data_IF_570778966680
#
_entry.id   IF_570778966680
#
_cell.length_a   1.000
_cell.length_b   1.000
_cell.length_c   1.000
_cell.angle_alpha   90.00
_cell.angle_beta   90.00
_cell.angle_gamma   90.00
#
_symmetry.space_group_name_H-M   'P 1'
#
loop_
_entity.id
_entity.type
_entity.pdbx_description
1 polymer ?
#
# COMPACT_ATOMS: atom_id res chain seq x y z
N UNK A 1 -58.97 -30.49 69.95
CA UNK A 1 -60.31 -29.68 69.35
C UNK A 1 -60.27 -28.57 69.66
N UNK A 2 -59.68 -27.18 68.59
CA UNK A 2 -60.15 -26.17 68.81
C UNK A 2 -59.24 -25.76 67.83
N UNK A 3 -59.49 -25.17 66.86
CA UNK A 3 -58.95 -24.85 66.05
C UNK A 3 -59.20 -23.39 66.23
N UNK A 4 -58.00 -22.44 66.40
CA UNK A 4 -58.47 -20.86 66.24
C UNK A 4 -57.36 -20.44 65.06
N UNK A 5 -57.97 -19.57 64.24
CA UNK A 5 -58.31 -18.60 62.67
C UNK A 5 -57.80 -17.73 63.13
N UNK A 6 -56.84 -17.21 61.95
CA UNK A 6 -55.90 -16.45 62.21
C UNK A 6 -55.89 -14.77 62.45
N UNK A 7 -55.31 -14.33 62.79
CA UNK A 7 -55.24 -12.38 62.73
C UNK A 7 -54.42 -12.32 61.86
N UNK A 8 -54.71 -11.26 60.94
CA UNK A 8 -53.62 -10.99 60.13
C UNK A 8 -54.08 -9.63 60.42
N UNK A 9 -53.01 -8.85 60.96
CA UNK A 9 -53.20 -7.40 61.72
C UNK A 9 -52.59 -6.15 60.75
N UNK A 10 -52.37 -7.05 59.17
CA UNK A 10 -51.63 -5.79 58.34
C UNK A 10 -52.83 -5.20 57.34
N UNK A 11 -53.68 -5.65 57.12
CA UNK A 11 -54.72 -5.12 56.17
C UNK A 11 -56.01 -4.14 56.78
N UNK A 12 -56.16 -4.34 58.07
CA UNK A 12 -57.07 -3.80 58.31
C UNK A 12 -56.55 -2.02 58.76
N UNK A 13 -55.31 -1.51 58.70
CA UNK A 13 -55.18 -0.34 58.81
C UNK A 13 -54.55 0.12 57.91
N UNK A 14 -54.98 -0.11 56.59
CA UNK A 14 -54.64 0.43 55.22
C UNK A 14 -55.88 0.69 54.79
N UNK A 15 -57.22 -0.07 55.43
CA UNK A 15 -57.82 0.29 54.67
C UNK A 15 -58.76 1.44 55.59
N UNK A 16 -58.34 1.89 56.43
CA UNK A 16 -59.02 2.77 57.18
C UNK A 16 -58.21 4.03 57.16
N UNK A 17 -56.99 4.50 56.62
CA UNK A 17 -56.43 5.70 55.83
C UNK A 17 -55.79 5.52 54.90
N UNK A 18 -56.71 5.40 53.86
CA UNK A 18 -56.21 5.83 52.48
C UNK A 18 -54.75 6.77 51.96
N UNK A 19 -54.01 6.53 51.70
CA UNK A 19 -52.86 7.25 51.39
C UNK A 19 -53.20 8.18 50.68
N UNK A 20 -52.89 9.68 51.47
CA UNK A 20 -53.15 10.80 50.60
C UNK A 20 -52.62 11.34 49.60
N UNK A 21 -53.81 11.70 48.71
CA UNK A 21 -53.53 11.90 46.95
C UNK A 21 -52.05 12.64 46.77
N UNK A 22 -51.88 13.52 47.43
CA UNK A 22 -50.65 14.14 47.32
C UNK A 22 -49.28 13.25 47.22
N UNK A 23 -49.16 12.19 48.35
CA UNK A 23 -47.90 11.72 48.53
C UNK A 23 -47.60 10.72 47.18
N UNK A 24 -48.77 9.70 46.53
CA UNK A 24 -48.75 9.58 45.23
C UNK A 24 -48.57 9.82 44.38
N UNK A 25 -48.93 11.00 44.35
CA UNK A 25 -48.28 12.04 43.18
C UNK A 25 -47.03 12.98 43.60
N UNK A 26 -46.44 12.59 44.70
CA UNK A 26 -45.00 13.14 44.21
C UNK A 26 -44.04 12.05 44.12
N UNK A 27 -44.23 10.80 44.71
CA UNK A 27 -44.16 9.48 44.40
C UNK A 27 -43.24 9.41 43.20
N UNK A 28 -44.87 9.10 42.16
CA UNK A 28 -44.76 8.98 40.70
C UNK A 28 -43.61 10.02 40.29
N UNK A 29 -44.10 11.85 40.69
CA UNK A 29 -43.37 12.46 40.07
C UNK A 29 -41.33 12.65 40.30
N UNK A 30 -41.29 11.65 41.58
CA UNK A 30 -39.80 11.30 41.73
C UNK A 30 -39.13 9.99 41.07
N UNK A 31 -40.38 9.21 41.02
CA UNK A 31 -40.12 8.00 40.24
C UNK A 31 -39.90 8.38 38.86
N UNK A 32 -40.83 9.86 37.87
CA UNK A 32 -40.46 9.95 36.47
C UNK A 32 -38.77 10.56 36.43
N UNK A 33 -38.52 11.33 37.46
CA UNK A 33 -37.49 12.13 37.80
C UNK A 33 -36.21 11.54 37.74
N UNK A 34 -36.08 10.53 38.45
CA UNK A 34 -35.13 9.07 38.38
C UNK A 34 -35.02 8.60 37.12
N UNK A 35 -36.19 8.33 36.31
CA UNK A 35 -36.51 7.66 34.90
C UNK A 35 -35.85 8.63 33.90
N UNK A 36 -35.92 9.49 34.52
CA UNK A 36 -35.23 10.40 33.07
C UNK A 36 -33.16 10.58 33.15
N UNK A 37 -33.26 11.03 34.85
CA UNK A 37 -31.54 11.06 34.92
C UNK A 37 -31.41 9.52 34.40
N UNK A 38 -31.55 8.60 34.53
CA UNK A 38 -31.34 7.45 34.62
C UNK A 38 -30.99 7.41 32.49
N UNK A 39 -32.30 7.78 31.67
CA UNK A 39 -32.10 7.71 30.54
C UNK A 39 -31.04 8.78 30.21
N UNK A 40 -30.91 9.83 30.45
CA UNK A 40 -29.91 10.68 30.54
C UNK A 40 -28.26 10.41 30.45
N UNK A 41 -28.61 9.53 31.72
CA UNK A 41 -26.99 9.05 32.02
C UNK A 41 -26.28 7.94 30.44
N UNK A 42 -27.41 7.50 30.96
CA UNK A 42 -27.43 5.63 29.51
C UNK A 42 -27.07 6.55 28.19
N UNK A 43 -27.81 8.07 27.50
CA UNK A 43 -27.76 8.83 26.13
C UNK A 43 -26.31 9.05 26.71
N UNK A 44 -25.75 9.74 27.57
CA UNK A 44 -24.58 10.44 27.62
C UNK A 44 -23.22 9.41 27.98
N UNK A 45 -23.42 8.08 28.38
CA UNK A 45 -22.89 7.11 28.58
C UNK A 45 -22.40 6.31 27.09
N UNK A 46 -23.62 6.20 26.15
CA UNK A 46 -23.64 5.90 25.00
C UNK A 46 -22.87 6.57 24.21
N UNK A 47 -23.01 8.10 24.23
CA UNK A 47 -22.35 9.18 23.54
C UNK A 47 -20.40 9.03 23.58
N UNK A 48 -20.25 8.72 24.94
CA UNK A 48 -19.07 8.55 25.93
C UNK A 48 -18.28 7.24 24.93
N UNK A 49 -19.07 6.03 24.59
CA UNK A 49 -18.70 4.88 24.26
C UNK A 49 -18.39 5.01 22.92
N UNK A 50 -19.48 5.52 22.06
CA UNK A 50 -19.40 5.87 20.78
C UNK A 50 -18.22 6.64 20.18
N UNK A 51 -18.10 7.74 21.11
CA UNK A 51 -16.49 8.75 20.83
C UNK A 51 -15.76 8.25 20.83
N UNK A 52 -15.31 7.21 22.20
CA UNK A 52 -14.10 6.14 22.44
C UNK A 52 -13.70 5.37 20.95
N UNK A 53 -14.78 4.62 20.46
CA UNK A 53 -14.84 3.67 19.27
C UNK A 53 -14.74 4.38 17.95
N UNK A 54 -15.16 5.72 17.93
CA UNK A 54 -15.17 6.33 16.88
C UNK A 54 -13.65 6.52 16.87
N UNK A 55 -12.91 7.14 18.26
CA UNK A 55 -11.46 7.22 18.51
C UNK A 55 -10.71 6.35 18.28
N UNK A 56 -10.87 4.89 18.50
CA UNK A 56 -9.96 4.24 18.06
C UNK A 56 -9.97 3.65 17.01
N UNK A 57 -11.06 3.82 15.87
CA UNK A 57 -11.54 3.44 14.54
C UNK A 57 -10.61 4.46 13.75
N UNK A 58 -10.60 5.54 14.58
CA UNK A 58 -9.59 6.79 13.50
C UNK A 58 -8.27 6.31 13.58
N UNK A 59 -7.50 6.09 11.96
CA UNK A 59 -6.56 5.17 12.09
C UNK A 59 -5.57 6.20 12.72
N UNK A 60 -4.77 5.82 13.42
CA UNK A 60 -3.64 6.73 14.22
C UNK A 60 -2.46 6.22 13.67
N UNK A 61 -2.58 6.96 12.37
CA UNK A 61 -1.19 6.92 11.56
C UNK A 61 -0.26 8.00 12.22
N UNK A 62 0.13 6.71 13.30
CA UNK A 62 1.73 7.58 13.45
C UNK A 62 2.71 6.06 13.43
N UNK A 63 2.71 5.82 12.16
CA UNK A 63 3.79 4.58 11.99
C UNK A 63 4.75 5.68 11.52
N UNK A 64 6.28 5.63 11.41
CA UNK A 64 7.72 6.34 11.31
C UNK A 64 7.80 5.88 9.76
N UNK A 65 7.25 5.94 9.11
CA UNK A 65 6.92 5.54 7.47
C UNK A 65 8.27 6.43 6.86
N UNK A 66 9.44 5.23 6.24
CA UNK A 66 10.31 5.43 6.01
C UNK A 66 10.11 7.08 4.78
N UNK A 67 10.58 8.19 4.49
CA UNK A 67 11.00 8.67 3.37
C UNK A 67 10.60 8.55 2.01
N UNK A 68 9.67 8.97 1.46
CA UNK A 68 9.89 8.88 0.00
C UNK A 68 9.39 10.39 -0.90
N UNK A 69 10.13 10.60 -1.39
CA UNK A 69 10.04 11.45 -2.61
C UNK A 69 8.49 11.82 -2.99
N UNK A 70 7.53 10.28 -3.48
CA UNK A 70 5.92 10.50 -3.78
C UNK A 70 5.49 10.49 -2.50
N UNK A 71 5.48 10.88 -1.41
CA UNK A 71 4.18 10.37 -0.04
C UNK A 71 3.35 11.46 -0.17
N UNK A 72 3.35 12.57 -0.68
CA UNK A 72 2.58 14.03 -0.68
C UNK A 72 1.66 13.83 -1.90
N UNK A 73 2.08 12.66 -2.68
CA UNK A 73 0.97 12.08 -4.18
C UNK A 73 0.39 10.99 -3.46
N UNK A 74 0.60 9.90 -2.85
CA UNK A 74 -0.10 8.80 -2.69
C UNK A 74 -1.50 8.55 -2.62
N UNK A 75 -2.25 7.92 -3.17
CA UNK A 75 -3.57 7.56 -3.13
C UNK A 75 -3.64 6.32 -3.24
N UNK A 76 -4.91 5.54 -2.51
CA UNK A 76 -4.76 4.07 -2.48
C UNK A 76 -6.18 3.76 -2.99
N UNK A 77 -6.48 2.90 -3.71
CA UNK A 77 -7.85 2.44 -4.46
C UNK A 77 -7.94 0.78 -3.99
N UNK A 78 -9.23 0.34 -3.96
CA UNK A 78 -9.39 -1.99 -3.80
C UNK A 78 -9.56 -2.09 -4.99
N UNK A 79 -8.35 -2.99 -5.21
CA UNK A 79 -9.06 -4.24 -5.98
C UNK A 79 -8.92 -5.45 -5.91
N UNK A 80 -9.42 -6.18 -6.86
CA UNK A 80 -9.57 -7.66 -6.47
C UNK A 80 -8.13 -8.21 -6.01
N UNK A 81 -7.59 -9.09 -5.48
CA UNK A 81 -7.07 -9.73 -5.00
C UNK A 81 -6.28 -10.38 -6.51
N UNK A 82 -7.36 -11.64 -6.53
CA UNK A 82 -7.36 -12.19 -8.03
C UNK A 82 -7.92 -10.95 -8.87
N UNK A 83 -6.99 -10.49 -10.27
CA UNK A 83 -7.76 -9.94 -11.41
C UNK A 83 -7.88 -10.80 -12.17
N UNK A 84 -9.14 -10.41 -13.04
CA UNK A 84 -9.56 -11.15 -14.12
C UNK A 84 -8.76 -11.15 -15.29
N UNK A 85 -8.32 -10.03 -15.11
CA UNK A 85 -7.41 -9.60 -16.66
C UNK A 85 -6.09 -9.72 -17.04
N UNK A 86 -5.95 -10.13 -18.38
CA UNK A 86 -5.19 -10.38 -19.00
C UNK A 86 -4.38 -9.14 -18.95
N UNK A 87 -2.99 -9.12 -19.41
CA UNK A 87 -2.24 -7.98 -18.91
C UNK A 87 -1.22 -7.85 -20.53
N UNK A 88 -1.42 -7.19 -21.62
CA UNK A 88 0.04 -6.68 -22.43
C UNK A 88 1.56 -7.30 -22.05
N UNK A 89 1.88 -6.79 -20.87
CA UNK A 89 3.28 -7.27 -20.75
C UNK A 89 3.20 -8.84 -20.88
N UNK A 90 2.50 -9.50 -20.74
CA UNK A 90 2.28 -11.22 -21.06
C UNK A 90 2.21 -11.65 -21.95
N UNK A 91 2.02 -10.53 -23.08
CA UNK A 91 1.89 -11.26 -24.34
C UNK A 91 3.36 -11.82 -25.61
N UNK A 92 3.14 -12.64 -26.02
CA UNK A 92 4.34 -12.61 -27.12
C UNK A 92 4.62 -11.16 -27.34
N UNK A 93 6.23 -11.30 -27.97
CA UNK A 93 7.03 -10.07 -28.52
C UNK A 93 6.17 -9.47 -29.33
N UNK A 94 5.83 -8.08 -29.36
CA UNK A 94 5.56 -7.39 -30.42
C UNK A 94 5.84 -5.88 -30.24
N UNK A 95 5.47 -4.99 -31.18
CA UNK A 95 5.75 -3.57 -31.51
C UNK A 95 5.30 -3.32 -30.30
N UNK A 96 3.38 -3.34 -30.12
CA UNK A 96 3.26 -3.34 -29.18
C UNK A 96 2.73 -3.19 -27.98
N UNK A 97 3.34 -5.06 -27.11
CA UNK A 97 3.78 -5.09 -26.02
C UNK A 97 5.28 -4.64 -25.65
N UNK A 98 6.15 -4.00 -26.70
CA UNK A 98 7.37 -3.22 -26.23
C UNK A 98 7.39 -1.82 -26.13
N UNK A 99 6.52 -1.13 -26.50
CA UNK A 99 5.72 0.06 -26.25
C UNK A 99 5.41 0.17 -25.43
N UNK A 100 4.06 -0.75 -24.31
CA UNK A 100 3.24 -1.28 -23.15
C UNK A 100 5.12 -1.03 -22.56
N UNK A 101 5.79 -1.86 -22.07
CA UNK A 101 6.82 -2.28 -21.72
C UNK A 101 7.60 -0.78 -21.70
N UNK A 102 7.98 -0.17 -22.65
CA UNK A 102 8.71 1.28 -22.67
C UNK A 102 7.84 2.39 -21.76
N UNK A 103 6.34 2.65 -22.12
CA UNK A 103 5.71 3.45 -21.64
C UNK A 103 5.64 3.16 -19.74
N UNK A 104 5.68 1.78 -19.59
CA UNK A 104 5.57 1.86 -18.11
C UNK A 104 6.87 1.50 -17.35
N UNK A 105 7.93 1.65 -18.03
CA UNK A 105 9.73 1.59 -17.54
C UNK A 105 10.01 3.22 -17.70
N UNK A 106 9.70 3.96 -18.10
CA UNK A 106 10.09 5.52 -18.45
C UNK A 106 10.64 5.64 -17.88
N UNK A 107 9.86 6.17 -16.38
CA UNK A 107 10.72 6.72 -15.60
C UNK A 107 11.35 6.12 -14.63
N UNK A 108 11.97 4.89 -14.84
CA UNK A 108 12.97 4.19 -14.25
C UNK A 108 14.33 5.43 -13.79
N UNK A 109 14.03 6.56 -14.22
CA UNK A 109 15.37 7.33 -13.77
C UNK A 109 14.09 8.48 -13.35
N UNK A 110 14.76 9.51 -12.27
CA UNK A 110 13.65 10.60 -12.11
C UNK A 110 14.86 11.78 -11.94
N UNK A 111 14.75 13.05 -12.02
CA UNK A 111 15.28 13.77 -11.33
C UNK A 111 15.35 14.53 -10.13
N UNK A 112 16.09 13.64 -9.16
CA UNK A 112 15.49 13.69 -7.61
C UNK A 112 16.67 15.25 -7.06
N UNK A 113 15.52 15.58 -6.07
CA UNK A 113 16.48 17.17 -5.74
C UNK A 113 17.63 17.00 -4.65
N UNK A 114 18.18 17.90 -3.99
CA UNK A 114 19.60 17.55 -3.23
C UNK A 114 18.10 17.08 -1.88
N UNK A 115 17.01 17.82 -2.07
CA UNK A 115 16.57 17.53 -0.40
C UNK A 115 16.21 16.59 -0.34
N UNK A 116 15.78 16.32 -1.25
CA UNK A 116 14.88 14.45 -1.28
C UNK A 116 16.02 13.41 -1.53
N UNK A 117 17.54 13.60 -1.40
CA UNK A 117 18.33 12.66 -1.57
C UNK A 117 18.42 12.78 0.07
N UNK A 118 18.62 13.96 0.75
CA UNK A 118 19.13 14.02 2.28
C UNK A 118 18.33 13.14 2.88
N UNK A 119 16.98 13.61 2.57
CA UNK A 119 15.65 13.07 3.21
C UNK A 119 15.53 11.59 3.30
N UNK A 120 16.56 11.03 2.36
CA UNK A 120 16.64 9.17 1.82
C UNK A 120 17.91 8.60 2.78
N UNK A 121 18.22 9.89 3.02
CA UNK A 121 20.19 9.36 3.79
C UNK A 121 21.19 9.42 2.42
N UNK A 122 21.11 9.83 1.73
CA UNK A 122 21.73 9.86 0.77
C UNK A 122 23.10 11.12 0.63
N UNK A 123 23.87 11.09 0.02
CA UNK A 123 25.04 12.58 0.17
C UNK A 123 24.97 12.41 -1.48
N UNK A 124 24.20 13.71 -1.47
CA UNK A 124 24.56 15.07 -2.89
C UNK A 124 26.11 14.96 -4.05
N UNK A 125 26.65 14.83 -2.59
CA UNK A 125 28.09 15.39 -2.55
C UNK A 125 28.62 13.57 -3.56
N UNK A 126 28.05 12.02 -3.55
CA UNK A 126 29.05 11.76 -3.67
C UNK A 126 27.95 10.78 -5.18
N UNK A 127 26.75 11.21 -5.69
CA UNK A 127 25.62 11.65 -6.09
C UNK A 127 25.96 11.54 -7.75
N UNK A 128 25.65 10.91 -8.84
CA UNK A 128 25.81 11.21 -9.91
C UNK A 128 24.69 12.15 -10.40
N UNK A 129 24.86 13.45 -11.38
CA UNK A 129 24.20 14.71 -11.77
C UNK A 129 23.71 14.50 -12.56
N UNK A 130 22.66 14.81 -12.90
CA UNK A 130 21.61 14.94 -14.73
C UNK A 130 22.70 16.13 -15.00
N UNK A 131 23.06 16.41 -16.26
CA UNK A 131 23.51 17.71 -17.04
C UNK A 131 22.59 18.03 -18.06
N UNK A 132 21.52 17.45 -18.21
CA UNK A 132 20.56 18.19 -19.06
C UNK A 132 19.52 18.50 -18.59
N UNK A 133 19.35 18.70 -17.40
CA UNK A 133 18.49 19.01 -16.33
C UNK A 133 18.92 19.23 -14.62
N UNK A 134 18.27 19.80 -13.70
CA UNK A 134 19.01 20.31 -13.03
C UNK A 134 18.52 18.78 -11.53
N UNK A 135 19.14 18.60 -11.06
CA UNK A 135 18.92 16.94 -10.02
C UNK A 135 20.21 16.16 -10.23
N UNK A 136 19.46 15.18 -9.16
CA UNK A 136 20.64 13.90 -9.36
C UNK A 136 20.15 12.55 -10.09
N UNK A 137 20.95 11.67 -10.34
CA UNK A 137 20.50 10.63 -11.22
C UNK A 137 19.82 9.81 -10.31
N UNK A 138 18.21 9.60 -9.93
CA UNK A 138 17.68 9.10 -8.62
C UNK A 138 16.80 8.23 -9.41
N UNK A 139 16.19 7.07 -8.80
CA UNK A 139 14.97 5.69 -9.02
C UNK A 139 14.58 5.47 -8.14
N UNK A 140 12.98 5.32 -8.24
CA UNK A 140 12.30 4.97 -7.19
C UNK A 140 12.14 3.58 -7.33
N UNK A 141 11.64 2.96 -6.14
CA UNK A 141 12.08 1.38 -5.87
C UNK A 141 10.86 0.37 -6.80
N UNK A 142 10.03 1.34 -7.43
CA UNK A 142 8.78 0.35 -8.55
C UNK A 142 8.88 0.35 -9.55
N UNK A 143 9.94 1.26 -9.96
CA UNK A 143 10.26 1.82 -11.21
C UNK A 143 11.49 0.47 -11.75
N UNK A 144 12.53 0.28 -11.02
CA UNK A 144 13.10 -0.48 -10.81
C UNK A 144 12.86 -2.07 -10.23
N UNK A 145 12.04 -2.33 -9.54
CA UNK A 145 11.07 -3.69 -9.91
C UNK A 145 10.49 -3.61 -11.23
N UNK A 146 10.01 -2.85 -11.75
CA UNK A 146 9.39 -3.04 -12.86
C UNK A 146 10.48 -2.91 -14.60
N UNK A 147 11.55 -2.72 -13.99
CA UNK A 147 12.67 -2.93 -15.03
C UNK A 147 13.65 -4.41 -14.78
N UNK A 148 13.59 -4.65 -13.87
CA UNK A 148 13.53 -5.81 -13.48
C UNK A 148 12.73 -7.46 -13.94
N UNK A 149 11.56 -7.17 -14.06
CA UNK A 149 10.58 -7.44 -14.49
C UNK A 149 10.53 -7.81 -16.26
N UNK A 150 11.11 -6.89 -16.67
CA UNK A 150 10.90 -6.25 -18.12
C UNK A 150 12.08 -7.14 -18.60
N UNK A 151 13.44 -7.33 -17.73
CA UNK A 151 14.45 -8.27 -18.04
C UNK A 151 14.19 -9.97 -17.94
N UNK A 152 13.40 -9.75 -17.20
CA UNK A 152 13.34 -11.28 -16.84
C UNK A 152 12.44 -11.71 -18.51
N UNK A 153 11.57 -10.98 -18.50
CA UNK A 153 10.81 -11.10 -19.81
C UNK A 153 10.92 -11.37 -20.90
N UNK A 154 12.36 -10.36 -21.41
CA UNK A 154 13.41 -10.43 -21.92
C UNK A 154 14.03 -12.11 -22.21
N UNK A 155 14.08 -12.10 -21.32
CA UNK A 155 15.04 -13.61 -21.07
C UNK A 155 14.17 -15.08 -21.12
N UNK A 156 12.96 -14.85 -21.13
CA UNK A 156 11.78 -15.39 -21.62
C UNK A 156 11.69 -15.69 -22.68
N UNK A 157 11.98 -14.95 -23.97
CA UNK A 157 12.25 -14.02 -25.13
C UNK A 157 13.45 -14.26 -25.75
N UNK A 158 14.87 -14.63 -25.43
CA UNK A 158 15.98 -14.47 -25.55
C UNK A 158 16.24 -14.98 -27.43
N UNK A 159 15.24 -15.18 -27.82
CA UNK A 159 15.36 -15.82 -29.18
C UNK A 159 15.03 -14.60 -29.82
N UNK A 160 14.53 -13.61 -29.23
CA UNK A 160 13.77 -11.98 -30.03
C UNK A 160 14.87 -11.26 -29.44
N UNK A 161 15.15 -10.84 -27.95
CA UNK A 161 15.67 -10.11 -27.46
C UNK A 161 16.79 -9.73 -27.30
N UNK A 162 17.63 -10.82 -27.42
CA UNK A 162 18.74 -11.57 -27.34
C UNK A 162 19.31 -12.53 -28.89
N UNK A 163 18.72 -12.19 -29.46
CA UNK A 163 19.33 -12.72 -30.89
C UNK A 163 20.54 -12.10 -31.51
N UNK A 164 21.52 -13.03 -31.66
CA UNK A 164 22.85 -12.98 -32.15
C UNK A 164 23.89 -12.96 -31.08
N UNK A 165 23.93 -12.57 -29.49
CA UNK A 165 24.38 -11.81 -28.62
C UNK A 165 25.46 -13.33 -28.36
N UNK A 166 26.81 -13.07 -28.08
CA UNK A 166 28.12 -13.95 -27.90
C UNK A 166 27.42 -14.99 -26.60
N UNK A 167 28.22 -15.64 -26.21
CA UNK A 167 28.30 -16.34 -24.68
C UNK A 167 28.49 -15.60 -23.88
N UNK A 168 29.68 -14.83 -23.85
CA UNK A 168 29.61 -13.74 -22.86
C UNK A 168 29.13 -12.84 -22.88
N UNK A 169 28.59 -12.38 -23.45
CA UNK A 169 26.65 -11.43 -23.77
C UNK A 169 25.83 -12.01 -22.50
N UNK A 170 25.63 -13.18 -23.07
CA UNK A 170 24.57 -14.27 -22.49
C UNK A 170 25.19 -14.48 -21.26
N UNK A 171 25.92 -14.86 -20.90
CA UNK A 171 26.17 -15.01 -19.27
C UNK A 171 26.17 -13.54 -18.44
N UNK A 172 26.89 -12.67 -19.25
CA UNK A 172 26.17 -11.24 -18.05
C UNK A 172 25.12 -11.20 -17.92
N UNK A 173 24.31 -11.42 -19.04
CA UNK A 173 22.73 -11.43 -19.28
C UNK A 173 21.84 -11.88 -17.85
N UNK A 174 22.32 -13.34 -18.27
CA UNK A 174 21.90 -14.38 -17.06
C UNK A 174 21.98 -13.90 -15.93
N UNK A 175 23.59 -13.10 -15.18
CA UNK A 175 24.01 -12.90 -13.91
C UNK A 175 22.82 -11.66 -14.03
N UNK A 176 22.72 -10.60 -14.60
CA UNK A 176 21.61 -9.96 -14.38
C UNK A 176 20.16 -10.22 -14.15
N UNK A 177 19.42 -10.97 -14.83
CA UNK A 177 18.27 -11.85 -14.87
C UNK A 177 18.57 -12.35 -13.24
N UNK A 178 19.61 -13.10 -12.70
CA UNK A 178 19.18 -13.46 -11.65
C UNK A 178 19.45 -12.27 -10.46
N UNK A 179 20.38 -11.33 -10.57
CA UNK A 179 19.95 -10.32 -9.52
C UNK A 179 18.59 -9.73 -9.55
N UNK A 180 17.98 -9.30 -10.79
CA UNK A 180 16.74 -8.80 -11.19
C UNK A 180 15.51 -9.73 -10.53
N UNK A 181 16.17 -11.31 -10.40
CA UNK A 181 14.81 -12.17 -9.81
C UNK A 181 15.22 -12.12 -8.60
N UNK A 182 16.00 -11.44 -7.84
CA UNK A 182 16.50 -11.46 -6.40
C UNK A 182 15.54 -9.76 -5.92
N UNK A 183 15.69 -8.56 -6.47
CA UNK A 183 15.19 -7.66 -6.50
C UNK A 183 13.63 -7.71 -6.04
N UNK A 184 12.88 -8.68 -7.35
CA UNK A 184 11.41 -8.54 -7.67
C UNK A 184 10.82 -9.53 -6.25
N UNK A 185 11.62 -10.55 -6.15
CA UNK A 185 10.98 -11.42 -4.93
C UNK A 185 11.31 -10.38 -3.54
N UNK A 186 12.53 -9.66 -2.80
CA UNK A 186 12.61 -8.70 -2.00
C UNK A 186 11.11 -8.17 -2.11
N UNK A 187 10.84 -7.25 -3.09
CA UNK A 187 9.67 -6.12 -3.41
C UNK A 187 8.59 -6.55 -2.81
N UNK A 188 8.09 -8.30 -3.06
CA UNK A 188 7.09 -8.47 -3.28
C UNK A 188 6.51 -9.53 -1.70
N UNK A 189 8.08 -9.85 -0.85
CA UNK A 189 7.91 -9.80 0.21
C UNK A 189 7.94 -8.12 1.28
N UNK A 190 8.25 -7.48 0.95
CA UNK A 190 8.21 -6.04 1.78
C UNK A 190 6.93 -5.74 1.41
N UNK A 191 5.84 -5.75 0.07
CA UNK A 191 4.85 -5.37 -0.20
C UNK A 191 3.64 -6.76 -0.38
N UNK A 192 3.62 -7.53 0.90
CA UNK A 192 3.43 -8.78 0.64
C UNK A 192 2.13 -8.38 0.33
N UNK A 193 1.07 -8.96 -0.67
CA UNK A 193 -0.40 -9.58 -0.64
C UNK A 193 -0.30 -10.01 0.39
N UNK A 194 -1.81 -9.75 1.12
CA UNK A 194 -1.94 -11.02 2.18
C UNK A 194 -3.62 -11.06 2.51
N UNK A 195 -4.11 -10.42 1.07
CA UNK A 195 -5.72 -11.58 0.70
C UNK A 195 -5.26 -12.79 0.67
N UNK A 196 -6.57 -13.76 1.14
CA UNK A 196 -6.59 -14.76 0.75
C UNK A 196 -7.26 -15.25 -0.07
N UNK A 197 -6.11 -16.51 -1.16
CA UNK A 197 -6.46 -17.12 -2.53
C UNK A 197 -6.57 -18.55 -1.50
N UNK A 198 -7.81 -18.64 -2.67
CA UNK A 198 -8.23 -20.68 -2.41
C UNK A 198 -8.14 -20.86 -3.83
N UNK A 199 -8.75 -22.27 -3.90
CA UNK A 199 -8.26 -22.90 -5.22
C UNK A 199 -10.11 -23.55 -5.31
N UNK A 200 -10.75 -23.68 -6.69
CA UNK A 200 -12.00 -24.23 -6.46
C UNK A 200 -12.01 -24.57 -8.51
N UNK A 201 -13.03 -25.07 -8.42
CA UNK A 201 -13.81 -25.97 -9.85
C UNK A 201 -14.83 -25.17 -10.61
N UNK A 202 -14.63 -25.18 -11.93
CA UNK A 202 -15.40 -24.65 -12.79
C UNK A 202 -16.11 -25.46 -13.67
N UNK A 203 -16.29 -26.01 -13.33
CA UNK A 203 -17.33 -27.30 -14.11
C UNK A 203 -17.42 -27.14 -15.43
N UNK A 204 -18.40 -26.09 -16.27
CA UNK A 204 -18.32 -25.46 -17.25
C UNK A 204 -17.19 -25.09 -18.12
N UNK A 205 -15.96 -25.25 -17.76
CA UNK A 205 -14.99 -24.53 -18.33
C UNK A 205 -13.44 -25.37 -18.32
N UNK A 206 -13.35 -26.06 -16.77
CA UNK A 206 -12.12 -27.09 -16.36
C UNK A 206 -12.34 -28.03 -15.63
N UNK A 207 -12.11 -29.39 -15.63
CA UNK A 207 -11.82 -30.71 -14.89
C UNK A 207 -11.25 -30.17 -13.89
N UNK A 208 -10.08 -29.74 -13.81
CA UNK A 208 -8.69 -28.77 -12.69
C UNK A 208 -9.25 -27.93 -11.68
N UNK A 209 -8.83 -27.80 -10.63
CA UNK A 209 -9.04 -26.61 -10.19
C UNK A 209 -8.61 -25.34 -10.43
N UNK A 210 -8.81 -24.24 -10.30
CA UNK A 210 -7.98 -22.97 -10.24
C UNK A 210 -8.23 -21.93 -9.11
N UNK A 211 -7.06 -21.03 -9.06
CA UNK A 211 -6.99 -20.17 -8.27
C UNK A 211 -7.71 -19.10 -8.40
N UNK A 212 -8.46 -18.82 -7.42
CA UNK A 212 -9.25 -17.93 -7.24
C UNK A 212 -9.41 -17.50 -5.88
N UNK A 213 -9.97 -15.44 -5.63
CA UNK A 213 -9.86 -15.05 -4.41
C UNK A 213 -11.09 -14.01 -4.91
N UNK A 214 -12.09 -14.16 -3.64
CA UNK A 214 -13.24 -13.23 -3.41
C UNK A 214 -12.28 -12.01 -2.38
N UNK A 215 -11.24 -11.83 -2.30
CA UNK A 215 -11.00 -10.93 -1.35
C UNK A 215 -10.60 -9.76 -2.13
N UNK A 216 -10.14 -8.13 -1.40
CA UNK A 216 -9.29 -7.46 -1.63
C UNK A 216 -8.30 -7.01 -1.52
N UNK A 217 -7.68 -6.49 -2.11
CA UNK A 217 -6.12 -5.95 -1.81
C UNK A 217 -6.23 -4.36 -1.74
N UNK A 218 -5.47 -3.51 -1.29
CA UNK A 218 -5.31 -2.27 -1.37
C UNK A 218 -4.31 -2.00 -2.50
N UNK A 219 -4.74 -1.10 -3.27
CA UNK A 219 -3.25 -0.61 -4.24
C UNK A 219 -3.04 0.46 -4.35
N UNK A 220 -1.99 0.78 -4.76
CA UNK A 220 -1.62 2.04 -5.08
C UNK A 220 -2.49 3.12 -6.64
N UNK A 221 -3.34 3.84 -6.28
CA UNK A 221 -3.61 4.57 -7.93
C UNK A 221 -2.56 4.60 -8.54
N UNK A 222 -2.07 3.92 -9.53
CA UNK A 222 -1.22 3.58 -10.61
C UNK A 222 -0.65 5.26 -11.56
N UNK A 223 -1.85 5.37 -11.82
CA UNK A 223 -2.02 6.76 -13.39
C UNK A 223 -1.30 7.94 -12.51
N UNK A 224 -1.68 8.52 -11.31
CA UNK A 224 -1.58 9.52 -10.83
C UNK A 224 0.06 9.61 -10.35
N UNK A 225 0.57 8.44 -9.61
CA UNK A 225 1.97 8.60 -9.07
C UNK A 225 3.08 8.25 -10.58
N UNK A 226 2.27 7.25 -12.07
CA UNK A 226 3.03 7.05 -12.87
C UNK A 226 3.45 8.55 -13.25
N UNK A 227 2.40 9.66 -13.78
CA UNK A 227 2.43 10.78 -14.31
C UNK A 227 3.44 11.67 -13.06
N UNK A 228 3.20 11.74 -12.13
CA UNK A 228 4.23 12.52 -11.43
C UNK A 228 5.82 11.97 -11.51
N UNK A 229 5.86 10.59 -11.64
CA UNK A 229 7.35 10.14 -11.99
C UNK A 229 8.06 10.44 -13.28
N UNK A 230 6.84 10.41 -14.03
CA UNK A 230 7.42 10.84 -16.20
C UNK A 230 7.23 12.20 -15.95
N UNK A 231 6.70 13.11 -15.29
CA UNK A 231 6.83 14.89 -15.34
C UNK A 231 8.55 15.02 -14.70
N UNK A 232 9.07 13.61 -13.97
CA UNK A 232 10.12 14.38 -13.53
C UNK A 232 11.70 13.29 -14.32
N UNK A 233 11.00 12.37 -15.29
CA UNK A 233 12.00 11.52 -16.13
C UNK A 233 13.15 12.51 -16.57
N UNK A 234 14.54 12.18 -16.72
CA UNK A 234 15.18 12.95 -17.97
C UNK A 234 15.37 12.17 -19.24
N UNK A 235 14.35 11.16 -19.19
CA UNK A 235 14.82 10.12 -20.29
C UNK A 235 15.71 8.59 -19.86
N UNK A 236 16.01 7.76 -21.31
CA UNK A 236 16.33 6.88 -21.11
C UNK A 236 18.12 6.85 -20.75
N UNK A 237 18.33 7.83 -21.60
CA UNK A 237 19.72 8.28 -21.89
C UNK A 237 19.96 9.57 -21.31
N UNK A 238 20.08 9.90 -20.37
CA UNK A 238 20.36 11.18 -19.53
C UNK A 238 21.99 11.05 -20.08
N UNK A 239 22.28 12.19 -20.14
CA UNK A 239 23.96 13.06 -19.89
C UNK A 239 24.13 12.99 -18.46
N UNK A 240 25.20 12.29 -18.05
CA UNK A 240 25.26 12.56 -16.91
C UNK A 240 26.61 12.83 -16.11
N UNK A 241 27.25 13.57 -14.95
CA UNK A 241 28.33 13.89 -14.40
C UNK A 241 28.41 13.06 -13.23
N UNK A 242 29.69 12.42 -13.04
CA UNK A 242 29.90 12.21 -12.14
C UNK A 242 30.76 13.03 -10.68
N UNK A 243 30.36 12.66 -9.44
CA UNK A 243 30.64 13.81 -8.40
C UNK A 243 32.31 14.18 -8.37
N UNK A 244 32.38 15.46 -7.89
CA UNK A 244 33.95 15.87 -8.08
C UNK A 244 34.90 15.63 -7.84
N UNK A 245 34.35 14.97 -6.44
CA UNK A 245 35.04 14.49 -5.14
C UNK A 245 35.57 13.58 -5.72
N UNK A 246 35.32 12.41 -6.66
CA UNK A 246 35.23 11.39 -7.00
C UNK A 246 36.20 11.18 -8.59
N UNK A 247 35.93 12.24 -8.90
CA UNK A 247 37.06 12.42 -10.45
C UNK A 247 38.85 11.87 -10.14
N UNK A 248 39.25 10.89 -10.85
CA UNK A 248 40.14 10.65 -10.86
C UNK A 248 40.79 9.38 -10.16
N UNK A 249 39.55 9.05 -8.95
CA UNK A 249 39.76 7.80 -8.37
C UNK A 249 39.06 6.43 -9.40
N UNK A 250 39.43 5.55 -9.19
CA UNK A 250 39.06 4.12 -9.49
C UNK A 250 38.95 4.32 -11.34
N UNK A 251 39.28 5.25 -12.07
CA UNK A 251 39.30 5.17 -13.31
C UNK A 251 37.45 6.11 -13.91
N UNK A 252 36.80 6.86 -12.83
CA UNK A 252 35.78 7.63 -12.91
C UNK A 252 36.13 8.55 -13.84
N UNK A 253 35.54 8.64 -14.67
CA UNK A 253 35.76 10.03 -15.52
C UNK A 253 34.35 11.06 -15.70
N UNK A 254 35.01 12.16 -16.04
CA UNK A 254 33.53 13.35 -15.96
C UNK A 254 32.60 13.30 -16.38
N UNK A 255 32.42 12.90 -17.55
CA UNK A 255 31.01 12.61 -18.49
C UNK A 255 30.88 11.43 -18.53
N UNK A 256 29.39 10.57 -18.07
CA UNK A 256 29.42 9.72 -18.31
C UNK A 256 27.71 9.14 -18.93
N UNK A 257 27.60 8.42 -19.52
CA UNK A 257 26.02 7.92 -20.61
C UNK A 257 25.50 6.48 -19.81
N UNK A 258 24.30 7.04 -19.71
CA UNK A 258 23.59 5.69 -18.89
C UNK A 258 23.75 4.51 -19.48
N UNK A 259 24.35 4.26 -20.29
CA UNK A 259 24.56 3.00 -21.06
C UNK A 259 25.93 2.41 -20.65
N UNK A 260 26.57 3.36 -19.68
CA UNK A 260 27.82 2.94 -19.11
C UNK A 260 27.62 2.44 -17.25
N UNK A 261 26.28 2.81 -16.54
CA UNK A 261 25.80 2.13 -15.66
C UNK A 261 25.48 0.72 -15.67
N UNK A 262 24.77 0.36 -17.11
CA UNK A 262 24.54 -1.14 -17.23
C UNK A 262 25.75 -1.65 -16.98
N UNK A 263 26.89 -1.33 -17.26
CA UNK A 263 28.17 -2.26 -17.92
C UNK A 263 28.36 -2.72 -16.46
N UNK A 264 27.93 -2.42 -15.34
CA UNK A 264 28.82 -2.79 -14.04
C UNK A 264 27.99 -3.54 -13.37
N UNK A 265 27.29 -4.14 -13.10
CA UNK A 265 26.52 -5.55 -12.74
C UNK A 265 26.46 -7.32 -13.62
#
# INVERSE_FOLDING_TARGET
MKDQEQSLPLLEDEILNPPEPWKSRHLLLSLRFRQVIIMVALGLYSLLVTGIVLFQNLPHGTTNAPYSPADHILQFEQHKANPDKHTIYSDPPSPEVDKAWDDLVRPIYFSATKEELRSSNEVPDDTVSLLDMEGYLGTIGVYHGLHCMRRIYWHLHEDTYFANRTAQARSVEIVHARHCLGVVVHDLMCNANTALYTFGYYPDRDPIPRLKSGASRQCLKWDSFHQWATDRAPGYHPRLRAPANLLGKSGVKGNLKADDIFRAD
#
